data_IF_633810783619
#
_entry.id   IF_633810783619
#
_cell.length_a   1.000
_cell.length_b   1.000
_cell.length_c   1.000
_cell.angle_alpha   90.00
_cell.angle_beta   90.00
_cell.angle_gamma   90.00
#
_symmetry.space_group_name_H-M   'P 1'
#
loop_
_entity.id
_entity.type
_entity.pdbx_description
1 polymer ?
#
# COMPACT_ATOMS: atom_id res chain seq x y z
N UNK A 1 -43.56 53.14 17.14
CA UNK A 1 -43.37 51.99 16.09
C UNK A 1 -42.56 52.12 14.85
N UNK A 2 -41.00 51.63 15.20
CA UNK A 2 -40.35 51.39 13.45
C UNK A 2 -38.93 51.10 14.15
N UNK A 3 -38.67 49.67 14.13
CA UNK A 3 -37.57 48.96 14.23
C UNK A 3 -36.40 49.26 13.42
N UNK A 4 -35.15 49.40 13.85
CA UNK A 4 -33.37 49.68 13.49
C UNK A 4 -33.74 48.38 11.85
N UNK A 5 -33.15 49.25 10.95
CA UNK A 5 -32.60 47.91 10.01
C UNK A 5 -31.54 47.18 10.61
N UNK A 6 -31.99 45.92 10.01
CA UNK A 6 -30.44 44.82 10.29
C UNK A 6 -29.40 44.79 9.51
N UNK A 7 -28.01 45.05 10.23
CA UNK A 7 -26.63 44.73 9.75
C UNK A 7 -26.91 43.64 9.03
N UNK A 8 -26.59 43.44 8.08
CA UNK A 8 -26.37 42.29 7.10
C UNK A 8 -24.44 42.05 7.95
N UNK A 9 -24.54 41.01 8.50
CA UNK A 9 -23.80 40.30 9.11
C UNK A 9 -22.68 39.98 7.65
N UNK A 10 -21.58 40.00 7.82
CA UNK A 10 -21.10 39.50 6.52
C UNK A 10 -20.77 37.83 6.65
N UNK A 11 -21.09 37.09 5.85
CA UNK A 11 -21.06 35.53 5.30
C UNK A 11 -19.38 35.73 5.45
N UNK A 12 -19.03 35.48 6.80
CA UNK A 12 -17.56 34.86 6.55
C UNK A 12 -17.22 33.37 6.28
N UNK A 13 -16.53 33.65 5.25
CA UNK A 13 -15.99 32.12 4.85
C UNK A 13 -15.49 31.75 5.99
N UNK A 14 -15.70 30.64 6.77
CA UNK A 14 -15.24 30.19 7.86
C UNK A 14 -14.52 28.91 7.24
N UNK A 15 -13.23 29.46 7.25
CA UNK A 15 -12.21 28.76 6.50
C UNK A 15 -12.09 27.32 7.56
N UNK A 16 -13.02 26.25 6.98
CA UNK A 16 -13.32 24.94 8.01
C UNK A 16 -12.04 24.55 7.97
N UNK A 17 -12.11 24.03 9.29
CA UNK A 17 -11.03 23.43 10.21
C UNK A 17 -11.00 22.15 10.25
N UNK A 18 -10.34 21.66 9.53
CA UNK A 18 -9.99 20.11 9.28
C UNK A 18 -9.90 19.27 10.90
N UNK A 19 -10.67 18.50 11.47
CA UNK A 19 -10.47 18.03 12.11
C UNK A 19 -9.05 17.10 12.09
N UNK A 20 -8.06 16.55 13.38
CA UNK A 20 -6.54 16.18 13.40
C UNK A 20 -6.82 14.76 12.52
N UNK A 21 -7.91 14.05 12.59
CA UNK A 21 -7.76 12.64 11.88
C UNK A 21 -7.66 12.81 9.96
N UNK A 22 -8.54 14.14 9.56
CA UNK A 22 -8.45 14.55 8.55
C UNK A 22 -7.31 14.86 8.11
N UNK A 23 -6.74 16.12 8.58
CA UNK A 23 -4.83 16.27 8.22
C UNK A 23 -4.24 15.23 8.16
N UNK A 24 -4.36 14.53 9.24
CA UNK A 24 -3.37 12.88 9.22
C UNK A 24 -3.48 12.26 7.93
N UNK A 25 -4.94 11.85 7.20
CA UNK A 25 -4.89 10.92 6.18
C UNK A 25 -4.53 12.05 5.08
N UNK A 26 -4.57 13.38 4.78
CA UNK A 26 -3.57 14.36 3.86
C UNK A 26 -2.63 14.25 3.25
N UNK A 27 -1.87 14.37 4.63
CA UNK A 27 -0.34 13.98 5.22
C UNK A 27 -0.35 12.67 4.26
N UNK A 28 -0.96 11.53 5.26
CA UNK A 28 -0.48 10.62 4.88
C UNK A 28 -0.20 9.83 3.25
N UNK A 29 -1.50 10.49 3.10
CA UNK A 29 -1.35 10.44 1.22
C UNK A 29 -0.55 10.78 0.48
N UNK A 30 0.36 12.20 0.64
CA UNK A 30 1.99 12.42 0.26
C UNK A 30 2.45 11.89 0.89
N UNK A 31 2.22 11.93 1.93
CA UNK A 31 3.93 10.87 2.41
C UNK A 31 4.09 9.35 1.33
N UNK A 32 2.34 8.92 0.90
CA UNK A 32 2.90 7.54 0.31
C UNK A 32 3.19 8.03 -0.98
N UNK A 33 3.10 8.54 -1.83
CA UNK A 33 3.55 9.53 -2.97
C UNK A 33 4.98 9.51 -2.92
N UNK A 34 6.07 9.91 -1.79
CA UNK A 34 7.17 10.04 -1.35
C UNK A 34 7.41 8.10 -1.13
N UNK A 35 7.13 7.59 -0.64
CA UNK A 35 7.68 6.33 -0.90
C UNK A 35 7.25 5.52 -1.99
N UNK A 36 6.28 5.35 -2.68
CA UNK A 36 6.87 4.91 -3.94
C UNK A 36 7.44 5.57 -4.97
N UNK A 37 8.13 6.19 -4.73
CA UNK A 37 9.70 6.83 -5.26
C UNK A 37 10.73 6.23 -4.97
N UNK A 38 10.77 5.90 -4.25
CA UNK A 38 11.47 5.12 -3.28
C UNK A 38 11.43 3.59 -3.57
N UNK A 39 9.91 3.12 -3.35
CA UNK A 39 9.56 1.63 -3.74
C UNK A 39 9.77 1.51 -5.42
N UNK A 40 9.50 2.19 -6.46
CA UNK A 40 9.95 2.12 -8.23
C UNK A 40 11.39 2.03 -8.15
N UNK A 41 12.08 3.19 -7.58
CA UNK A 41 13.60 3.46 -7.90
C UNK A 41 14.11 2.23 -6.85
N UNK A 42 13.54 1.14 -5.70
CA UNK A 42 13.89 0.67 -5.19
C UNK A 42 14.23 -1.09 -6.16
N UNK A 43 12.75 -1.36 -7.30
CA UNK A 43 12.48 -2.40 -7.54
C UNK A 43 13.46 -2.37 -8.79
N UNK A 44 13.75 -1.02 -9.00
CA UNK A 44 14.69 -1.06 -10.81
C UNK A 44 16.11 -1.50 -10.09
N UNK A 45 16.93 -0.41 -8.80
CA UNK A 45 17.91 -0.89 -8.61
C UNK A 45 18.21 -2.47 -7.68
N UNK A 46 17.36 -2.87 -6.92
CA UNK A 46 16.74 -4.32 -6.73
C UNK A 46 16.91 -5.55 -8.33
N UNK A 47 16.13 -5.05 -9.71
CA UNK A 47 16.93 -5.70 -10.61
C UNK A 47 18.06 -5.73 -11.41
N UNK A 48 18.28 -4.36 -11.06
CA UNK A 48 20.08 -4.09 -11.40
C UNK A 48 20.71 -5.17 -10.76
N UNK A 49 20.73 -4.89 -9.51
CA UNK A 49 21.63 -5.68 -8.77
C UNK A 49 21.33 -7.31 -8.82
N UNK A 50 20.59 -7.92 -8.69
CA UNK A 50 19.99 -9.20 -8.69
C UNK A 50 20.12 -9.73 -10.51
N UNK A 51 20.19 -8.99 -11.25
CA UNK A 51 20.18 -9.18 -13.13
C UNK A 51 21.92 -9.06 -13.39
N UNK A 52 22.63 -7.77 -12.71
CA UNK A 52 23.66 -7.89 -13.03
C UNK A 52 25.00 -8.13 -12.00
N UNK A 53 25.25 -8.25 -11.20
CA UNK A 53 26.16 -8.60 -9.76
C UNK A 53 25.67 -9.65 -9.70
N UNK A 54 24.54 -10.43 -9.47
CA UNK A 54 24.49 -11.22 -8.81
C UNK A 54 24.06 -12.67 -10.07
N UNK A 55 23.49 -12.06 -10.88
CA UNK A 55 23.28 -13.01 -12.22
C UNK A 55 22.24 -13.98 -11.91
N UNK A 56 21.33 -13.98 -11.11
CA UNK A 56 20.31 -14.47 -10.87
C UNK A 56 19.30 -14.76 -11.65
N UNK A 57 18.92 -15.90 -11.99
CA UNK A 57 17.43 -16.09 -13.45
C UNK A 57 16.48 -15.21 -13.06
N UNK A 58 16.41 -14.19 -12.97
CA UNK A 58 15.56 -13.40 -12.43
C UNK A 58 14.72 -12.84 -13.83
N UNK A 59 13.38 -12.46 -14.44
CA UNK A 59 13.00 -11.68 -15.20
C UNK A 59 13.23 -10.58 -15.41
N UNK A 60 14.44 -9.87 -15.63
CA UNK A 60 15.00 -8.99 -15.28
C UNK A 60 13.94 -7.42 -16.11
N UNK A 61 13.37 -7.60 -17.74
CA UNK A 61 12.36 -6.89 -18.40
C UNK A 61 11.18 -6.61 -17.79
N UNK A 62 10.27 -7.52 -17.52
CA UNK A 62 9.42 -7.35 -16.31
C UNK A 62 9.72 -6.98 -15.35
N UNK A 63 10.59 -7.37 -14.53
CA UNK A 63 11.14 -6.32 -13.27
C UNK A 63 11.01 -4.96 -13.61
N UNK A 64 12.06 -4.48 -14.45
CA UNK A 64 11.89 -2.95 -15.28
C UNK A 64 10.92 -2.62 -15.16
N UNK A 65 10.21 -3.17 -16.04
CA UNK A 65 8.79 -2.41 -16.28
C UNK A 65 7.69 -2.36 -15.34
N UNK A 66 7.70 -2.79 -14.02
CA UNK A 66 7.31 -3.01 -13.03
C UNK A 66 7.59 -1.62 -12.27
N UNK A 67 9.08 -1.45 -12.42
CA UNK A 67 9.43 -0.48 -11.73
C UNK A 67 8.93 1.10 -11.92
N UNK A 68 9.36 0.68 -13.41
CA UNK A 68 8.74 2.01 -14.03
C UNK A 68 7.20 2.54 -14.11
N UNK A 69 6.69 1.12 -14.05
CA UNK A 69 4.96 1.22 -14.14
C UNK A 69 4.48 1.91 -12.58
N UNK A 70 5.62 1.80 -11.45
CA UNK A 70 5.47 1.96 -10.24
C UNK A 70 5.57 3.83 -10.73
N UNK A 71 6.45 3.95 -11.11
CA UNK A 71 7.25 5.13 -11.16
C UNK A 71 5.85 6.19 -11.73
N UNK A 72 5.58 5.62 -12.78
CA UNK A 72 4.76 5.79 -13.72
C UNK A 72 3.43 6.35 -13.32
N UNK A 73 2.51 5.43 -12.46
CA UNK A 73 1.08 5.56 -12.14
C UNK A 73 1.58 6.61 -10.83
N UNK A 74 2.59 6.29 -9.96
CA UNK A 74 2.88 7.31 -9.03
C UNK A 74 2.83 9.04 -9.49
N UNK A 75 3.17 9.35 -10.74
CA UNK A 75 3.00 10.63 -11.63
C UNK A 75 1.38 11.19 -11.49
N UNK A 76 0.39 10.33 -11.91
CA UNK A 76 -0.32 10.20 -11.72
C UNK A 76 -1.20 10.41 -10.92
N UNK A 77 -1.27 9.90 -9.55
CA UNK A 77 -1.42 9.90 -8.60
C UNK A 77 -1.20 11.16 -8.02
N UNK A 78 0.56 11.75 -7.73
CA UNK A 78 0.71 12.72 -7.44
C UNK A 78 0.25 13.97 -8.15
N UNK A 79 -0.50 14.14 -9.39
CA UNK A 79 -1.14 15.04 -10.49
C UNK A 79 -2.26 15.44 -9.73
N UNK A 80 -3.21 13.92 -9.42
CA UNK A 80 -4.82 14.07 -8.93
C UNK A 80 -4.45 14.12 -7.58
N UNK A 81 -3.62 14.17 -6.49
CA UNK A 81 -3.80 14.87 -5.34
C UNK A 81 -3.66 16.33 -5.47
N UNK A 82 -2.67 16.70 -6.35
CA UNK A 82 -2.31 18.14 -6.40
C UNK A 82 -3.94 18.79 -6.95
N UNK A 83 -4.41 18.15 -7.82
CA UNK A 83 -6.62 18.32 -8.36
C UNK A 83 -6.69 18.65 -6.96
N UNK A 84 -6.87 18.03 -6.35
CA UNK A 84 -7.63 17.25 -5.29
C UNK A 84 -7.37 18.92 -4.04
N UNK A 85 -6.31 19.14 -4.00
CA UNK A 85 -5.62 19.59 -3.32
C UNK A 85 -6.37 21.39 -3.36
N UNK A 86 -6.37 21.52 -4.57
CA UNK A 86 -6.65 22.56 -5.50
C UNK A 86 -8.25 23.10 -5.57
N UNK A 87 -9.15 21.55 -5.82
CA UNK A 87 -10.28 21.88 -5.69
C UNK A 87 -11.01 21.80 -4.15
N UNK A 88 -10.04 22.24 -3.21
CA UNK A 88 -10.95 22.03 -1.87
C UNK A 88 -12.06 21.37 -1.43
N UNK A 89 -12.50 20.38 -1.79
CA UNK A 89 -13.41 19.58 -1.69
C UNK A 89 -14.73 19.51 -0.88
N UNK A 90 -15.65 19.84 -1.07
CA UNK A 90 -16.48 19.89 0.60
C UNK A 90 -16.35 19.20 1.60
N UNK A 91 -16.17 17.04 1.36
CA UNK A 91 -15.99 16.34 2.26
C UNK A 91 -15.04 15.58 1.79
N UNK A 92 -14.06 15.05 2.91
CA UNK A 92 -13.73 14.45 3.00
C UNK A 92 -13.53 12.45 1.98
N UNK A 93 -14.62 12.42 1.70
CA UNK A 93 -15.23 11.24 0.68
C UNK A 93 -13.90 10.94 -0.43
N UNK A 94 -13.71 12.29 -0.75
CA UNK A 94 -12.94 11.68 -2.11
C UNK A 94 -11.15 11.51 -2.21
N UNK A 95 -10.94 12.35 -0.54
CA UNK A 95 -9.79 11.80 -0.17
C UNK A 95 -9.75 10.23 0.65
N UNK A 96 -10.94 9.62 0.79
CA UNK A 96 -10.26 8.62 1.20
C UNK A 96 -11.06 7.51 -0.25
N UNK A 97 -11.73 7.90 -0.70
CA UNK A 97 -12.12 6.84 -2.11
C UNK A 97 -10.24 6.70 -2.78
N UNK A 98 -9.23 8.17 -2.82
CA UNK A 98 -8.24 7.77 -3.37
C UNK A 98 -7.49 7.26 -2.66
N UNK A 99 -7.22 7.36 -1.18
CA UNK A 99 -6.97 6.20 -0.19
C UNK A 99 -7.20 4.71 -0.70
N UNK A 100 -8.09 4.30 -0.54
CA UNK A 100 -8.24 2.76 -1.13
C UNK A 100 -7.75 2.79 -2.89
N UNK A 101 -7.92 3.48 -3.49
CA UNK A 101 -7.43 3.34 -4.51
C UNK A 101 -5.84 2.95 -4.60
N UNK A 102 -5.05 4.04 -4.08
CA UNK A 102 -3.83 3.66 -3.79
C UNK A 102 -3.07 2.91 -3.03
N UNK A 103 -4.19 2.28 -1.99
CA UNK A 103 -3.66 0.80 -1.50
C UNK A 103 -4.03 -0.64 -2.88
N UNK A 104 -5.58 -0.67 -3.05
CA UNK A 104 -5.15 -1.48 -3.70
C UNK A 104 -4.28 -1.48 -5.03
N UNK A 105 -3.55 -0.17 -5.72
CA UNK A 105 -2.69 -0.21 -6.66
C UNK A 105 -1.30 -1.25 -6.04
N UNK A 106 -1.11 -0.48 -5.28
CA UNK A 106 0.03 -0.99 -4.24
C UNK A 106 0.09 -2.67 -3.72
N UNK A 107 -1.00 -2.78 -3.59
CA UNK A 107 -0.91 -4.16 -3.73
C UNK A 107 -1.08 -5.38 -4.62
N UNK A 108 -1.86 -4.72 -5.39
CA UNK A 108 -1.71 -5.28 -7.54
C UNK A 108 -0.17 -5.50 -7.50
N UNK A 109 0.78 -4.01 -7.65
CA UNK A 109 1.95 -3.98 -7.59
C UNK A 109 2.81 -4.86 -6.91
N UNK A 110 2.45 -4.84 -6.02
CA UNK A 110 3.48 -6.11 -4.99
C UNK A 110 3.20 -6.99 -5.41
N UNK A 111 1.73 -7.21 -5.38
CA UNK A 111 1.14 -9.29 -5.49
C UNK A 111 1.73 -9.24 -7.21
N UNK A 112 1.82 -8.56 -8.32
CA UNK A 112 3.09 -9.37 -9.48
C UNK A 112 4.03 -9.03 -9.11
N UNK A 113 4.97 -8.19 -8.42
CA UNK A 113 6.64 -8.17 -8.18
C UNK A 113 6.41 -9.47 -7.74
N UNK A 114 5.61 -10.00 -6.63
CA UNK A 114 6.28 -11.13 -5.75
C UNK A 114 6.29 -12.38 -6.72
N UNK A 115 4.88 -12.35 -7.70
CA UNK A 115 4.90 -13.41 -8.81
C UNK A 115 6.35 -13.90 -9.92
N UNK A 116 6.40 -12.25 -10.19
CA UNK A 116 7.79 -11.90 -11.09
C UNK A 116 9.11 -12.62 -10.52
N UNK A 117 8.93 -12.17 -9.10
CA UNK A 117 10.51 -12.81 -8.49
C UNK A 117 10.26 -13.82 -7.87
N UNK A 118 9.44 -15.18 -8.19
CA UNK A 118 9.51 -16.46 -7.35
C UNK A 118 8.43 -16.78 -6.59
N UNK A 119 7.34 -16.05 -6.68
CA UNK A 119 6.28 -16.27 -5.36
C UNK A 119 6.27 -16.72 -4.28
N UNK A 120 5.88 -17.79 -3.69
CA UNK A 120 6.30 -18.02 -2.36
C UNK A 120 7.79 -18.07 -2.07
N UNK A 121 8.79 -18.20 -3.09
CA UNK A 121 9.88 -17.88 -2.51
C UNK A 121 10.48 -16.91 -2.62
N UNK A 122 10.02 -15.60 -3.05
CA UNK A 122 10.68 -14.23 -3.15
C UNK A 122 10.96 -13.51 -1.90
N UNK A 123 11.95 -13.26 -1.33
CA UNK A 123 12.01 -12.02 -0.55
C UNK A 123 11.53 -10.98 -0.38
N UNK A 124 10.47 -10.66 -1.55
CA UNK A 124 9.74 -9.45 -1.61
C UNK A 124 9.06 -9.75 -0.81
N UNK A 125 8.23 -10.93 -0.35
CA UNK A 125 6.54 -11.31 0.39
C UNK A 125 7.17 -10.86 1.83
N UNK A 126 8.05 -9.84 2.14
CA UNK A 126 8.10 -9.21 2.72
C UNK A 126 7.90 -7.68 3.19
N UNK A 127 7.63 -7.31 1.96
CA UNK A 127 6.94 -5.94 1.71
C UNK A 127 5.74 -5.85 2.05
N UNK A 128 4.62 -6.59 1.85
CA UNK A 128 3.57 -7.01 2.02
C UNK A 128 3.70 -6.11 3.26
N UNK A 129 4.50 -6.52 4.61
CA UNK A 129 3.96 -6.15 5.93
C UNK A 129 4.22 -4.45 6.03
N UNK A 130 4.88 -3.87 5.05
CA UNK A 130 4.73 -2.06 5.21
C UNK A 130 3.47 -1.60 4.82
N UNK A 131 2.62 -2.72 3.49
CA UNK A 131 1.37 -2.01 3.00
C UNK A 131 0.31 -2.20 3.88
N UNK A 132 1.06 -3.29 4.73
CA UNK A 132 -0.28 -3.39 5.80
C UNK A 132 0.03 -2.71 7.34
N UNK A 133 1.20 -2.27 7.59
CA UNK A 133 1.24 -0.96 8.32
C UNK A 133 0.71 0.24 7.68
N UNK A 134 0.78 0.72 6.82
CA UNK A 134 0.16 1.70 6.57
C UNK A 134 -1.39 1.73 6.36
N UNK A 135 -2.11 0.59 5.39
CA UNK A 135 -3.17 0.69 6.00
C UNK A 135 -3.87 0.38 7.02
N UNK A 136 -3.50 0.11 7.83
CA UNK A 136 -3.79 -0.41 9.23
C UNK A 136 -3.27 1.35 10.03
N UNK A 137 -2.63 1.92 9.37
CA UNK A 137 -2.89 3.49 9.82
C UNK A 137 -3.57 4.55 9.73
N UNK A 138 -3.78 4.27 7.92
CA UNK A 138 -4.63 4.51 7.04
C UNK A 138 -6.04 4.90 7.13
N UNK A 139 -6.44 3.45 7.51
CA UNK A 139 -7.78 3.01 7.45
C UNK A 139 -8.72 3.01 8.91
N UNK A 140 -10.16 4.01 8.96
CA UNK A 140 -10.78 3.36 10.51
C UNK A 140 -11.09 1.91 10.62
N UNK A 141 -10.46 1.94 12.27
CA UNK A 141 -10.30 0.56 12.45
C UNK A 141 -11.54 -0.73 12.41
N UNK A 142 -12.66 -0.13 12.07
CA UNK A 142 -13.79 -1.04 12.20
C UNK A 142 -13.75 -2.01 11.16
N UNK A 143 -12.75 -1.93 10.14
CA UNK A 143 -13.01 -2.62 9.29
C UNK A 143 -11.20 -3.14 8.77
N UNK A 144 -10.50 -2.44 9.44
CA UNK A 144 -8.65 -2.70 9.43
C UNK A 144 -8.35 -4.31 8.96
N UNK A 145 -9.47 -5.30 9.81
CA UNK A 145 -9.02 -6.61 9.95
C UNK A 145 -9.16 -7.54 7.96
N UNK A 146 -9.69 -6.92 7.58
CA UNK A 146 -10.45 -7.01 5.70
C UNK A 146 -9.09 -6.96 5.47
N UNK A 147 -8.60 -5.26 5.17
CA UNK A 147 -7.07 -5.06 4.98
C UNK A 147 -5.88 -6.31 5.06
N UNK A 148 -5.89 -6.64 6.32
CA UNK A 148 -5.17 -7.84 6.91
C UNK A 148 -4.97 -8.36 5.79
N UNK A 149 -6.25 -9.27 6.04
CA UNK A 149 -6.33 -10.72 5.56
C UNK A 149 -6.29 -10.57 3.54
N UNK A 150 -6.35 -9.68 3.76
CA UNK A 150 -6.20 -9.81 1.73
C UNK A 150 -4.75 -10.09 1.24
N UNK A 151 -3.24 -9.85 2.36
CA UNK A 151 -2.35 -9.55 1.88
C UNK A 151 -1.88 -11.42 1.72
N UNK A 152 -2.32 -12.47 2.56
CA UNK A 152 -2.35 -13.83 2.64
C UNK A 152 -2.79 -14.03 1.87
N UNK A 153 -4.02 -13.71 1.15
CA UNK A 153 -5.22 -14.17 0.14
C UNK A 153 -4.51 -14.51 -0.77
N UNK A 154 -3.56 -12.51 -1.64
CA UNK A 154 -3.22 -12.35 -2.45
C UNK A 154 -1.84 -13.61 -2.72
N UNK A 155 -1.06 -13.83 -1.60
CA UNK A 155 0.39 -14.61 -1.65
C UNK A 155 -0.28 -15.93 -1.60
N UNK A 156 -1.16 -16.19 -1.21
CA UNK A 156 -2.20 -17.89 -1.83
C UNK A 156 -2.22 -18.10 -3.19
N UNK A 157 -3.00 -16.89 -3.59
CA UNK A 157 -3.47 -17.31 -4.98
C UNK A 157 -1.99 -16.96 -6.32
N UNK A 158 -0.76 -16.82 -5.74
CA UNK A 158 0.46 -16.17 -6.28
C UNK A 158 1.12 -17.65 -5.86
N UNK A 159 0.83 -18.47 -4.94
CA UNK A 159 1.14 -19.66 -4.38
C UNK A 159 0.49 -21.13 -5.17
N UNK A 160 -0.95 -20.84 -5.42
CA UNK A 160 -1.48 -21.38 -6.08
C UNK A 160 -1.40 -21.24 -7.57
N UNK A 161 -1.44 -20.47 -8.47
CA UNK A 161 -0.90 -20.13 -9.55
C UNK A 161 0.23 -20.58 -9.90
N UNK A 162 1.03 -20.14 -9.16
CA UNK A 162 2.72 -21.02 -9.07
C UNK A 162 2.22 -22.15 -9.10
N UNK A 163 2.08 -23.04 -8.23
CA UNK A 163 1.43 -24.24 -8.33
C UNK A 163 0.66 -25.20 -9.80
N UNK A 164 0.16 -24.00 -9.87
CA UNK A 164 -1.08 -25.30 -11.02
C UNK A 164 0.03 -24.78 -12.59
N UNK A 165 1.13 -24.21 -12.88
CA UNK A 165 2.00 -23.83 -13.39
C UNK A 165 1.20 -22.91 -14.58
N UNK A 166 0.21 -21.84 -14.09
CA UNK A 166 -0.76 -20.86 -14.62
C UNK A 166 0.19 -19.79 -14.73
N UNK A 167 1.27 -19.24 -14.62
CA UNK A 167 2.10 -18.04 -14.23
C UNK A 167 3.72 -18.79 -14.85
N UNK A 168 4.63 -18.37 -15.25
CA UNK A 168 6.29 -18.72 -15.49
C UNK A 168 6.68 -18.39 -13.88
N UNK A 169 6.99 -19.91 -13.60
CA UNK A 169 7.64 -19.61 -12.45
C UNK A 169 9.61 -19.15 -12.60
N UNK A 170 9.90 -18.53 -11.55
CA UNK A 170 11.63 -18.37 -11.17
C UNK A 170 11.70 -18.79 -10.01
N UNK A 171 12.89 -19.45 -10.04
CA UNK A 171 13.75 -20.25 -8.99
C UNK A 171 14.84 -19.54 -8.93
N UNK A 172 15.03 -18.08 -7.94
CA UNK A 172 16.25 -17.18 -7.67
C UNK A 172 17.13 -17.78 -7.29
N UNK A 173 17.11 -18.95 -6.18
CA UNK A 173 18.49 -19.66 -5.54
C UNK A 173 18.22 -20.98 -6.20
N UNK A 174 17.84 -21.47 -7.06
CA UNK A 174 18.23 -22.56 -8.11
C UNK A 174 17.47 -24.12 -7.79
N UNK A 175 17.32 -23.73 -6.74
CA UNK A 175 16.04 -25.19 -5.61
C UNK A 175 14.74 -24.86 -6.17
N UNK A 176 13.46 -25.32 -6.96
CA UNK A 176 12.54 -25.07 -6.60
C UNK A 176 11.38 -25.54 -5.66
N UNK A 177 11.25 -24.95 -4.44
CA UNK A 177 10.33 -25.65 -3.41
C UNK A 177 8.75 -25.00 -3.45
N UNK A 178 8.25 -24.65 -4.61
CA UNK A 178 6.62 -24.13 -5.01
C UNK A 178 5.88 -25.41 -4.92
N UNK A 179 6.22 -26.46 -5.12
CA UNK A 179 5.27 -28.09 -4.85
C UNK A 179 5.71 -28.78 -3.51
N UNK A 180 6.33 -28.16 -3.12
CA UNK A 180 6.91 -28.73 -1.13
C UNK A 180 6.13 -28.11 -0.57
N UNK A 181 4.65 -28.58 -0.47
CA UNK A 181 3.43 -28.54 0.41
C UNK A 181 3.77 -28.27 2.08
N UNK A 182 5.17 -28.45 2.86
CA UNK A 182 5.23 -28.07 3.89
C UNK A 182 6.07 -26.66 3.74
N UNK A 183 6.65 -26.97 2.64
CA UNK A 183 7.58 -25.56 2.25
C UNK A 183 6.68 -24.08 2.30
N UNK A 184 5.49 -24.41 1.55
CA UNK A 184 4.87 -23.05 0.93
C UNK A 184 3.95 -23.41 1.95
N UNK A 185 3.37 -24.15 2.95
CA UNK A 185 2.56 -24.07 4.38
C UNK A 185 2.85 -23.62 5.51
N UNK A 186 4.48 -23.72 5.24
CA UNK A 186 4.85 -23.24 6.47
C UNK A 186 5.21 -21.36 6.01
N UNK A 187 5.61 -21.21 5.26
CA UNK A 187 5.93 -19.66 4.41
C UNK A 187 4.47 -19.02 4.95
N UNK A 188 3.36 -19.53 4.40
CA UNK A 188 2.06 -19.10 4.19
C UNK A 188 1.21 -18.75 5.67
N UNK A 189 2.22 -20.04 6.39
CA UNK A 189 1.63 -19.59 7.94
C UNK A 189 2.39 -18.40 8.79
N UNK A 190 3.26 -18.12 8.47
CA UNK A 190 4.45 -17.62 8.99
C UNK A 190 4.18 -16.30 8.90
N UNK A 191 3.93 -15.94 7.37
CA UNK A 191 3.74 -15.06 6.68
C UNK A 191 2.43 -14.05 7.17
N UNK A 192 1.38 -15.09 7.15
CA UNK A 192 0.00 -14.69 7.62
C UNK A 192 0.07 -14.67 9.16
N UNK A 193 0.62 -14.97 9.88
CA UNK A 193 0.33 -14.85 11.50
C UNK A 193 1.83 -13.63 11.79
N UNK A 194 2.38 -13.27 10.70
CA UNK A 194 3.42 -12.04 10.98
C UNK A 194 2.28 -10.51 10.63
N UNK A 195 1.55 -10.81 9.44
CA UNK A 195 0.49 -10.33 8.79
C UNK A 195 -0.52 -9.36 10.11
N UNK A 196 -1.21 -10.40 11.15
CA UNK A 196 -2.32 -10.45 11.86
C UNK A 196 -1.31 -9.64 12.94
N UNK A 197 -0.18 -9.80 13.81
CA UNK A 197 0.41 -9.29 14.55
C UNK A 197 0.98 -8.12 14.27
N UNK A 198 1.60 -7.92 12.86
CA UNK A 198 2.01 -5.76 12.39
C UNK A 198 0.89 -5.55 12.61
N UNK A 199 -0.41 -5.81 12.00
CA UNK A 199 -1.41 -5.30 12.02
C UNK A 199 -2.12 -4.75 13.59
N UNK A 200 -1.97 -5.83 14.11
CA UNK A 200 -2.26 -5.47 15.73
C UNK A 200 -1.05 -4.36 16.21
N UNK A 201 -0.08 -4.38 16.35
CA UNK A 201 1.08 -3.64 16.67
C UNK A 201 0.67 -2.51 16.16
N UNK A 202 0.81 -1.80 15.08
CA UNK A 202 0.55 -0.98 14.37
C UNK A 202 -0.85 -0.38 15.22
N UNK A 203 -2.02 -0.87 14.73
CA UNK A 203 -3.65 -0.06 15.28
C UNK A 203 -3.27 -0.11 17.11
N UNK A 204 -2.77 -1.40 17.75
CA UNK A 204 -2.45 -0.78 19.22
C UNK A 204 -2.16 0.65 19.51
N UNK A 205 -0.28 0.64 18.59
CA UNK A 205 0.15 1.97 18.71
C UNK A 205 -0.83 3.22 18.20
N UNK A 206 -1.55 3.15 17.08
CA UNK A 206 -2.11 3.98 16.67
C UNK A 206 -3.05 3.92 17.69
N UNK A 207 -4.05 3.60 18.68
CA UNK A 207 -5.42 3.46 19.93
C UNK A 207 -4.36 3.98 20.39
N UNK A 208 -3.10 3.98 21.23
CA UNK A 208 -2.74 4.54 22.38
C UNK A 208 -2.11 6.00 21.61
N UNK A 209 -2.05 6.18 20.38
CA UNK A 209 -1.12 7.96 20.38
C UNK A 209 -2.59 8.59 20.75
N UNK A 210 -3.52 8.27 19.86
CA UNK A 210 -5.32 9.04 19.44
C UNK A 210 -5.53 9.22 21.19
N UNK A 211 -5.71 8.20 22.44
CA UNK A 211 -5.63 8.37 23.64
C UNK A 211 -5.16 9.33 24.30
N UNK A 212 -3.80 9.48 23.75
CA UNK A 212 -2.77 10.49 24.63
C UNK A 212 -2.89 12.36 23.97
N UNK A 213 -4.11 12.36 22.72
CA UNK A 213 -4.17 14.11 22.35
C UNK A 213 -5.41 13.99 23.04
N UNK A 214 -6.47 13.51 23.62
CA UNK A 214 -7.63 13.48 23.83
C UNK A 214 -7.68 13.55 25.20
#
# INVERSE_FOLDING_TARGET
MIQPSAAVSPVGTAARRYTVAEQELVQSLGWLLVMRWFAGAGVLAATFVTASLLHLPVPSRPLYAMGLIILGYNVALAWRLRGLQRDMPESMGAYEVFAREQIALDWLAMTILVALSGGVESPAIIFFLFHISIAALLLPHTRGFIYVALAPVLVTIVALLNYFDIIPHVSPFGTSHRRDTVYVGSVLFFFTSGCYVMAYFCTAIARRLRRREQ
#
